data_IF_933994914262
#
_entry.id   IF_933994914262
#
_cell.length_a   1.000
_cell.length_b   1.000
_cell.length_c   1.000
_cell.angle_alpha   90.00
_cell.angle_beta   90.00
_cell.angle_gamma   90.00
#
_symmetry.space_group_name_H-M   'P 1'
#
loop_
_entity.id
_entity.type
_entity.pdbx_description
1 polymer ?
#
# COMPACT_ATOMS: atom_id res chain seq x y z
N UNK A 1 3.31 25.94 -4.62
CA UNK A 1 2.26 24.81 -5.24
C UNK A 1 3.81 24.15 -5.75
N UNK A 2 3.91 23.15 -5.55
CA UNK A 2 5.78 22.44 -6.14
C UNK A 2 5.25 21.51 -6.93
N UNK A 3 5.46 21.94 -8.04
CA UNK A 3 5.23 21.01 -9.30
C UNK A 3 6.02 19.65 -9.13
N UNK A 4 6.50 18.48 -8.61
CA UNK A 4 7.21 17.00 -9.25
C UNK A 4 7.29 17.08 -10.11
N UNK A 5 8.50 17.16 -11.14
CA UNK A 5 8.48 16.78 -12.41
C UNK A 5 9.01 15.33 -12.44
N UNK A 6 8.48 14.14 -12.89
CA UNK A 6 8.70 12.93 -12.71
C UNK A 6 9.77 12.93 -13.79
N UNK A 7 10.92 12.61 -13.79
CA UNK A 7 11.92 12.18 -14.79
C UNK A 7 11.55 11.06 -15.61
N UNK A 8 11.66 10.81 -16.60
CA UNK A 8 11.22 9.48 -17.15
C UNK A 8 11.79 8.00 -17.17
N UNK A 9 13.32 7.99 -16.39
CA UNK A 9 14.10 6.72 -15.64
C UNK A 9 13.06 6.47 -14.67
N UNK A 10 12.46 7.77 -13.89
CA UNK A 10 11.81 7.61 -12.41
C UNK A 10 10.20 7.37 -12.66
N UNK A 11 9.50 7.69 -13.92
CA UNK A 11 8.68 7.34 -14.14
C UNK A 11 8.51 5.57 -14.76
N UNK A 12 9.60 5.14 -15.42
CA UNK A 12 9.19 3.95 -15.73
C UNK A 12 9.92 2.69 -14.95
N UNK A 13 10.31 2.84 -13.81
CA UNK A 13 10.47 2.45 -12.31
C UNK A 13 9.31 2.30 -11.45
N UNK A 14 8.35 3.43 -11.45
CA UNK A 14 6.99 3.55 -10.82
C UNK A 14 6.26 2.12 -11.76
N UNK A 15 6.45 2.43 -12.94
CA UNK A 15 5.62 1.58 -13.93
C UNK A 15 5.82 0.21 -13.66
N UNK A 16 7.18 -0.28 -13.55
CA UNK A 16 7.60 -1.63 -13.00
C UNK A 16 7.20 -2.24 -11.97
N UNK A 17 7.44 -1.19 -10.83
CA UNK A 17 7.02 -1.35 -9.34
C UNK A 17 5.67 -1.50 -8.97
N UNK A 18 4.75 -0.94 -10.04
CA UNK A 18 3.04 -0.79 -9.95
C UNK A 18 2.57 -1.90 -10.76
N UNK A 19 3.28 -2.61 -11.48
CA UNK A 19 3.11 -3.55 -12.60
C UNK A 19 2.37 -4.79 -11.56
N UNK A 20 1.42 -5.33 -11.98
CA UNK A 20 1.00 -6.75 -11.53
C UNK A 20 1.88 -8.22 -11.73
N UNK A 21 2.65 -7.96 -12.98
CA UNK A 21 3.69 -8.65 -13.11
C UNK A 21 5.32 -8.97 -12.23
N UNK A 22 4.88 -7.88 -11.20
CA UNK A 22 5.89 -7.23 -10.23
C UNK A 22 6.13 -8.26 -8.80
N UNK A 23 7.07 -9.19 -8.54
CA UNK A 23 6.82 -10.72 -7.98
C UNK A 23 6.49 -10.04 -6.30
N UNK A 24 5.91 -9.34 -6.00
CA UNK A 24 5.80 -9.13 -4.48
C UNK A 24 4.25 -8.70 -4.03
N UNK A 25 3.05 -8.72 -4.34
CA UNK A 25 1.85 -8.44 -4.21
C UNK A 25 0.30 -8.03 -5.08
N UNK A 26 0.25 -8.94 -5.97
CA UNK A 26 -0.43 -8.57 -6.95
C UNK A 26 -1.91 -9.58 -6.09
N UNK A 27 -1.50 -10.30 -5.35
CA UNK A 27 -2.84 -10.65 -4.50
C UNK A 27 -2.84 -10.63 -2.96
N UNK A 28 -1.88 -9.63 -2.50
CA UNK A 28 -2.10 -9.22 -0.79
C UNK A 28 -3.62 -8.85 -0.62
N UNK A 29 -4.64 -9.05 -1.05
CA UNK A 29 -5.84 -8.62 -1.16
C UNK A 29 -6.92 -9.78 -1.27
N UNK A 30 -6.30 -10.76 -2.42
CA UNK A 30 -7.35 -11.90 -2.74
C UNK A 30 -7.92 -12.50 -2.14
N UNK A 31 -7.34 -13.02 -1.18
CA UNK A 31 -8.59 -14.26 0.11
C UNK A 31 -9.08 -13.58 0.87
N UNK A 32 -8.86 -11.46 1.10
CA UNK A 32 -10.27 -10.97 1.73
C UNK A 32 -10.99 -10.78 0.71
N UNK A 33 -10.75 -9.88 -0.17
CA UNK A 33 -11.82 -10.43 -1.51
C UNK A 33 -12.72 -11.56 -1.70
N UNK A 34 -12.15 -12.90 -2.05
CA UNK A 34 -12.18 -14.39 -2.00
C UNK A 34 -13.31 -14.61 -0.93
N UNK A 35 -13.09 -14.28 0.37
CA UNK A 35 -13.80 -14.45 1.73
C UNK A 35 -15.08 -13.30 1.66
N UNK A 36 -15.08 -12.44 1.35
CA UNK A 36 -15.77 -11.16 1.60
C UNK A 36 -17.29 -11.74 0.25
N UNK A 37 -16.67 -12.38 -0.99
CA UNK A 37 -17.66 -12.84 -1.89
C UNK A 37 -18.31 -14.08 -1.40
N UNK A 38 -17.48 -14.88 -0.44
CA UNK A 38 -18.39 -16.35 -0.06
C UNK A 38 -19.09 -16.25 1.20
N UNK A 39 -18.68 -15.05 2.18
CA UNK A 39 -19.73 -14.44 2.82
C UNK A 39 -20.95 -13.97 2.16
N UNK A 40 -20.85 -13.41 1.32
CA UNK A 40 -22.10 -12.82 0.68
C UNK A 40 -22.13 -11.44 0.87
N UNK A 41 -21.13 -10.69 0.80
CA UNK A 41 -20.93 -9.22 1.65
C UNK A 41 -20.68 -8.46 0.20
N UNK A 42 -20.18 -9.12 -0.91
CA UNK A 42 -19.78 -9.04 -2.23
C UNK A 42 -20.55 -9.44 -3.18
N UNK A 43 -22.12 -9.03 -3.53
CA UNK A 43 -22.62 -9.80 -4.97
C UNK A 43 -22.99 -8.92 -6.41
N UNK A 44 -22.04 -8.04 -6.39
CA UNK A 44 -22.18 -7.14 -7.02
C UNK A 44 -21.13 -6.14 -7.48
N UNK A 45 -21.03 -5.21 -8.48
CA UNK A 45 -20.17 -4.13 -8.79
C UNK A 45 -20.20 -2.72 -7.60
N UNK A 46 -21.66 -2.67 -7.15
CA UNK A 46 -21.19 -1.52 -5.95
C UNK A 46 -21.20 -2.03 -4.78
N UNK A 47 -21.56 -3.38 -3.85
CA UNK A 47 -21.13 -3.81 -2.84
C UNK A 47 -19.52 -3.88 -3.26
N UNK A 48 -19.09 -4.74 -4.13
CA UNK A 48 -17.82 -4.53 -4.21
C UNK A 48 -16.97 -3.17 -4.47
N UNK A 49 -17.69 -2.49 -4.79
CA UNK A 49 -16.77 -0.52 -4.68
C UNK A 49 -17.12 -0.19 -3.40
N UNK A 50 -17.78 -0.42 -2.63
CA UNK A 50 -18.47 -0.29 -1.28
C UNK A 50 -17.04 -0.53 -0.05
N UNK A 51 -16.70 -2.31 -0.28
CA UNK A 51 -15.85 -3.16 0.04
C UNK A 51 -14.49 -2.64 -0.35
N UNK A 52 -13.89 -2.37 -1.41
CA UNK A 52 -13.17 -1.42 -1.76
C UNK A 52 -12.34 -0.17 -1.26
N UNK A 53 -13.68 0.75 -1.01
CA UNK A 53 -13.50 2.00 -0.27
C UNK A 53 -13.20 1.84 0.79
N UNK A 54 -14.10 0.57 1.88
CA UNK A 54 -13.26 0.18 3.29
C UNK A 54 -11.55 -0.21 3.12
N UNK A 55 -12.28 -0.71 2.37
CA UNK A 55 -10.16 -1.55 2.79
C UNK A 55 -9.32 -0.42 2.68
N UNK A 56 -9.36 0.49 1.87
CA UNK A 56 -8.10 1.31 1.25
C UNK A 56 -9.07 2.45 2.76
N UNK A 57 -9.79 2.97 3.28
CA UNK A 57 -10.03 4.15 4.17
C UNK A 57 -10.08 3.53 5.50
N UNK A 58 -10.01 2.28 5.67
CA UNK A 58 -10.86 1.80 7.05
C UNK A 58 -9.83 0.40 7.47
N UNK A 59 -9.43 -0.27 6.55
CA UNK A 59 -8.66 -1.60 6.36
C UNK A 59 -7.04 -1.62 5.90
N UNK A 60 -6.85 -2.74 5.48
CA UNK A 60 -4.84 -2.55 5.19
C UNK A 60 -4.65 -1.73 4.34
N UNK A 61 -5.61 -1.36 3.31
CA UNK A 61 -4.68 0.02 2.26
C UNK A 61 -4.36 0.92 3.07
N UNK A 62 -5.18 1.40 4.15
CA UNK A 62 -4.38 2.30 4.87
C UNK A 62 -3.17 2.33 5.72
N UNK A 63 -3.33 1.31 6.26
CA UNK A 63 -2.11 0.63 7.20
C UNK A 63 -0.74 0.97 6.22
N UNK A 64 -0.65 -0.13 4.86
CA UNK A 64 0.20 -0.02 3.97
C UNK A 64 0.11 1.65 3.29
N UNK A 65 -0.48 2.51 3.43
CA UNK A 65 0.00 3.91 3.13
C UNK A 65 0.79 4.87 3.92
N UNK A 66 0.59 4.71 5.49
CA UNK A 66 1.23 4.82 6.12
C UNK A 66 2.63 4.42 6.42
N UNK A 67 2.49 3.10 6.54
CA UNK A 67 3.81 2.38 6.25
C UNK A 67 5.27 3.14 5.22
N UNK A 68 4.39 3.06 3.86
CA UNK A 68 4.82 3.59 3.16
C UNK A 68 5.70 4.77 2.97
N UNK A 69 4.71 5.89 3.72
CA UNK A 69 5.03 7.19 3.79
C UNK A 69 5.94 7.28 4.63
N UNK A 70 6.07 6.83 5.94
CA UNK A 70 6.88 6.86 6.53
C UNK A 70 8.35 6.29 6.01
N UNK A 71 8.79 5.05 5.27
CA UNK A 71 9.63 4.86 4.73
C UNK A 71 10.16 5.48 3.41
N UNK A 72 9.17 6.44 3.28
CA UNK A 72 9.30 7.17 2.16
C UNK A 72 10.84 8.45 2.34
N UNK A 73 9.67 8.84 3.82
CA UNK A 73 10.16 10.57 4.15
C UNK A 73 11.70 9.58 5.02
N UNK A 74 12.26 8.49 5.42
CA UNK A 74 13.28 8.22 6.19
C UNK A 74 14.31 7.88 4.89
N UNK A 75 14.11 7.36 3.65
CA UNK A 75 15.06 6.91 2.43
C UNK A 75 15.09 8.59 1.98
N UNK A 76 14.71 9.38 2.42
CA UNK A 76 14.30 11.39 1.82
C UNK A 76 15.59 12.05 2.63
N UNK A 77 16.44 11.41 4.16
CA UNK A 77 17.33 11.94 4.82
C UNK A 77 18.38 11.09 4.90
N UNK A 78 19.72 11.57 4.50
CA UNK A 78 20.93 11.07 3.89
C UNK A 78 21.42 10.19 4.81
N UNK A 79 20.97 9.69 5.92
CA UNK A 79 21.56 8.80 6.93
C UNK A 79 20.17 7.51 7.07
N UNK A 80 20.51 6.91 5.92
CA UNK A 80 20.06 5.56 5.40
C UNK A 80 20.90 4.55 5.93
N UNK A 81 21.00 4.25 6.98
CA UNK A 81 21.92 3.04 7.64
C UNK A 81 20.99 2.24 8.95
N UNK A 82 20.51 1.90 7.86
CA UNK A 82 19.45 0.21 8.16
C UNK A 82 18.81 0.36 9.81
N UNK A 83 18.17 1.37 9.93
CA UNK A 83 17.45 1.03 11.71
C UNK A 83 15.97 1.62 12.01
N UNK A 84 15.49 1.98 11.05
CA UNK A 84 14.45 2.97 10.90
C UNK A 84 12.86 1.70 10.65
N UNK A 85 12.88 0.37 10.47
CA UNK A 85 11.48 0.08 10.25
C UNK A 85 11.16 -0.89 11.26
N UNK A 86 12.40 -1.32 12.46
CA UNK A 86 12.21 -2.31 13.50
C UNK A 86 11.37 -1.58 14.70
N UNK A 87 12.02 -0.01 15.19
CA UNK A 87 11.18 0.44 16.11
C UNK A 87 10.10 0.73 16.13
N UNK A 88 9.24 0.92 14.83
CA UNK A 88 7.86 1.37 15.24
C UNK A 88 7.11 -0.22 15.16
N UNK A 89 7.39 -1.37 14.89
CA UNK A 89 6.44 -2.25 15.33
C UNK A 89 6.70 -2.56 17.16
N UNK A 90 7.90 -2.24 17.68
CA UNK A 90 8.09 -2.73 18.89
C UNK A 90 7.43 -1.14 20.01
N UNK A 91 7.13 -0.20 19.47
CA UNK A 91 6.34 0.88 20.69
C UNK A 91 5.34 0.97 20.39
N UNK A 92 4.15 -0.02 19.92
CA UNK A 92 2.49 0.45 19.93
C UNK A 92 1.91 -1.00 20.76
N UNK A 93 2.50 -1.41 21.25
CA UNK A 93 2.05 -1.88 22.50
C UNK A 93 2.00 -1.20 24.43
N UNK A 94 0.81 -0.73 24.08
CA UNK A 94 0.86 0.89 25.50
C UNK A 94 -0.94 1.03 25.26
#
# INVERSE_FOLDING_TARGET
MTTTITTEGGLLRLLAWLSPAFPTGAFAYSHGLEWAVEAGDITDETTLLIWLTDVMTHGSGRSDTILLRHAHRLAGGHDAGRAGVASFVMAGGG
#
